data_IF_945996077628
#
_entry.id   IF_945996077628
#
_cell.length_a   1.000
_cell.length_b   1.000
_cell.length_c   1.000
_cell.angle_alpha   90.00
_cell.angle_beta   90.00
_cell.angle_gamma   90.00
#
_symmetry.space_group_name_H-M   'P 1'
#
loop_
_entity.id
_entity.type
_entity.pdbx_description
1 polymer ?
#
# COMPACT_ATOMS: atom_id res chain seq x y z
N UNK A 1 11.15 5.37 -2.78
CA UNK A 1 9.98 5.78 -3.20
C UNK A 1 9.73 5.07 -4.84
N UNK A 2 10.67 5.20 -6.46
CA UNK A 2 10.45 4.24 -7.14
C UNK A 2 10.88 2.88 -6.91
N UNK A 3 11.17 2.28 -6.24
CA UNK A 3 11.29 1.14 -5.63
C UNK A 3 10.00 -0.14 -4.92
N UNK A 4 9.63 0.64 -3.92
CA UNK A 4 8.55 0.80 -3.48
C UNK A 4 7.32 0.55 -3.99
N UNK A 5 7.23 1.22 -4.96
CA UNK A 5 5.94 1.81 -6.09
C UNK A 5 6.00 0.52 -6.91
N UNK A 6 7.76 -0.22 -7.55
CA UNK A 6 7.55 -0.92 -8.53
C UNK A 6 7.82 -2.52 -7.87
N UNK A 7 7.69 -2.67 -6.65
CA UNK A 7 7.41 -3.90 -5.66
C UNK A 7 5.86 -4.23 -5.58
N UNK A 8 5.56 -2.54 -5.32
CA UNK A 8 3.57 -2.61 -5.47
C UNK A 8 3.53 -3.33 -6.47
N UNK A 9 3.53 -3.31 -7.76
CA UNK A 9 3.09 -3.54 -9.30
C UNK A 9 2.49 -2.18 -9.77
N UNK A 10 3.35 -1.29 -9.18
CA UNK A 10 2.54 -0.09 -10.02
C UNK A 10 3.61 0.06 -11.45
N UNK A 11 2.60 0.19 -12.95
CA UNK A 11 3.07 0.47 -14.23
C UNK A 11 4.02 1.13 -14.16
N UNK A 12 4.87 1.36 -14.83
CA UNK A 12 6.09 2.31 -14.99
C UNK A 12 5.83 4.07 -15.07
N UNK A 13 4.59 4.06 -16.35
CA UNK A 13 4.41 5.21 -16.76
C UNK A 13 3.60 6.15 -16.11
N UNK A 14 2.71 5.24 -14.88
CA UNK A 14 1.97 5.51 -13.63
C UNK A 14 2.81 6.11 -12.71
N UNK A 15 3.83 5.47 -12.52
CA UNK A 15 5.13 5.97 -11.23
C UNK A 15 6.03 7.49 -11.79
N UNK A 16 5.84 7.24 -13.52
CA UNK A 16 6.46 8.55 -13.85
C UNK A 16 6.10 9.52 -14.22
N UNK A 17 4.24 9.68 -13.98
CA UNK A 17 3.02 10.57 -13.93
C UNK A 17 3.39 10.97 -12.48
N UNK A 18 3.44 10.12 -11.36
CA UNK A 18 3.39 10.03 -9.94
C UNK A 18 4.57 11.18 -9.76
N UNK A 19 5.31 10.68 -9.69
CA UNK A 19 6.90 11.30 -9.30
C UNK A 19 7.15 12.44 -10.24
N UNK A 20 6.51 13.17 -11.38
CA UNK A 20 6.63 13.93 -12.63
C UNK A 20 7.96 14.33 -13.32
N UNK A 21 8.23 12.54 -13.76
CA UNK A 21 9.76 12.83 -14.27
C UNK A 21 8.79 11.56 -15.41
N UNK A 22 10.28 11.52 -16.42
CA UNK A 22 9.75 10.68 -17.67
C UNK A 22 9.62 8.97 -17.31
N UNK A 23 9.15 8.29 -18.13
CA UNK A 23 9.93 6.91 -17.94
C UNK A 23 10.56 6.13 -18.39
N UNK A 24 11.57 7.13 -19.02
CA UNK A 24 13.19 6.39 -19.11
C UNK A 24 13.84 6.41 -17.86
N UNK A 25 13.62 7.73 -17.20
CA UNK A 25 14.11 7.98 -15.25
C UNK A 25 13.94 6.64 -14.62
N UNK A 26 12.28 6.18 -15.06
CA UNK A 26 11.88 4.94 -14.03
C UNK A 26 12.49 3.93 -14.28
N UNK A 27 12.68 3.41 -15.92
CA UNK A 27 13.79 2.57 -16.21
C UNK A 27 14.67 2.62 -15.71
N UNK A 28 15.70 3.66 -16.04
CA UNK A 28 16.70 3.90 -15.45
C UNK A 28 16.93 3.82 -14.02
N UNK A 29 16.64 4.22 -13.26
CA UNK A 29 16.55 3.84 -11.79
C UNK A 29 16.09 2.46 -11.46
N UNK A 30 15.28 1.85 -12.27
CA UNK A 30 14.86 0.59 -11.65
C UNK A 30 15.95 -0.56 -12.26
N UNK A 31 16.84 -0.45 -13.40
CA UNK A 31 17.85 -0.99 -13.71
C UNK A 31 19.03 -1.05 -12.97
N UNK A 32 18.99 -0.21 -11.85
CA UNK A 32 20.20 0.30 -11.10
C UNK A 32 19.95 -0.44 -9.64
N UNK A 33 18.53 -1.10 -9.40
CA UNK A 33 18.34 -1.09 -8.20
C UNK A 33 18.94 -2.91 -7.56
N UNK A 34 18.96 -3.98 -8.37
CA UNK A 34 19.59 -4.96 -7.88
C UNK A 34 20.87 -4.83 -6.77
N UNK A 35 21.86 -3.57 -7.22
CA UNK A 35 22.74 -3.20 -7.07
C UNK A 35 22.77 -2.72 -5.69
N UNK A 36 21.56 -1.72 -5.43
CA UNK A 36 20.91 -1.02 -3.94
C UNK A 36 20.89 -2.36 -2.81
N UNK A 37 19.67 -2.99 -3.55
CA UNK A 37 19.89 -4.29 -2.82
C UNK A 37 20.91 -5.04 -2.05
N UNK A 38 21.64 -5.53 -2.83
CA UNK A 38 22.85 -6.13 -2.35
C UNK A 38 23.89 -5.24 -1.07
N UNK A 39 23.41 -3.65 -0.87
CA UNK A 39 23.96 -3.72 0.31
C UNK A 39 23.43 -3.61 1.57
N UNK A 40 21.89 -3.61 1.41
CA UNK A 40 21.13 -3.97 2.88
C UNK A 40 21.41 -5.68 2.82
N UNK A 41 20.86 -6.46 2.18
CA UNK A 41 21.19 -8.12 2.08
C UNK A 41 22.89 -8.31 2.83
N UNK A 42 23.61 -7.47 2.20
CA UNK A 42 24.99 -7.85 2.81
C UNK A 42 24.71 -6.92 4.56
N UNK A 43 23.96 -6.18 5.00
CA UNK A 43 23.94 -6.18 5.99
C UNK A 43 23.27 -7.23 6.79
N UNK A 44 21.81 -7.10 6.28
CA UNK A 44 21.24 -8.64 7.03
C UNK A 44 21.96 -9.53 6.93
N UNK A 45 22.69 -10.08 5.96
CA UNK A 45 23.62 -11.44 6.33
C UNK A 45 24.75 -11.15 7.38
N UNK A 46 24.68 -9.99 7.65
CA UNK A 46 25.99 -9.93 8.93
C UNK A 46 25.56 -9.83 10.47
N UNK A 47 23.67 -10.18 10.29
CA UNK A 47 23.46 -10.16 11.69
C UNK A 47 22.23 -8.78 12.05
N UNK A 48 22.45 -7.92 11.06
CA UNK A 48 21.55 -6.28 11.56
C UNK A 48 20.42 -6.77 11.18
N UNK A 49 19.40 -6.04 12.53
CA UNK A 49 18.20 -6.01 12.13
C UNK A 49 16.93 -5.50 11.29
N UNK A 50 16.02 -5.89 10.68
CA UNK A 50 15.44 -5.16 9.87
C UNK A 50 15.45 -3.53 9.80
N UNK A 51 15.08 -2.83 11.45
CA UNK A 51 14.67 -1.61 11.72
C UNK A 51 16.46 -1.12 11.94
N UNK A 52 17.51 -1.73 12.12
CA UNK A 52 18.95 -1.15 12.19
C UNK A 52 18.89 -1.06 10.42
N UNK A 53 18.89 -1.89 9.55
CA UNK A 53 19.24 -1.80 7.92
C UNK A 53 18.45 -0.45 7.42
N UNK A 54 16.92 -0.63 7.72
CA UNK A 54 15.88 0.51 7.44
C UNK A 54 16.34 2.01 7.82
N UNK A 55 16.75 2.00 9.31
CA UNK A 55 17.74 3.25 9.36
C UNK A 55 18.82 3.64 8.85
N UNK A 56 19.74 3.02 8.45
CA UNK A 56 20.75 3.02 8.08
C UNK A 56 20.86 3.51 6.57
N UNK A 57 20.20 2.98 5.83
CA UNK A 57 19.95 2.98 4.33
C UNK A 57 18.56 4.10 3.95
N UNK A 58 17.79 4.76 5.06
CA UNK A 58 16.86 5.61 4.89
C UNK A 58 15.58 4.86 4.12
N UNK A 59 15.40 3.39 4.14
CA UNK A 59 14.37 2.86 3.90
C UNK A 59 13.18 2.95 4.64
N UNK A 60 12.46 2.25 4.50
CA UNK A 60 10.47 2.01 4.87
C UNK A 60 11.27 0.65 5.65
N UNK A 61 10.98 0.16 6.83
CA UNK A 61 11.08 -1.25 7.48
C UNK A 61 9.88 -2.30 6.67
N UNK A 62 8.81 -1.93 5.87
CA UNK A 62 8.34 -2.88 5.02
C UNK A 62 8.84 -3.24 3.73
N UNK A 63 9.89 -2.42 3.24
CA UNK A 63 10.62 -2.43 1.93
C UNK A 63 11.67 -3.55 2.64
N UNK A 64 12.23 -3.40 3.79
CA UNK A 64 13.55 -4.58 3.95
C UNK A 64 13.27 -5.70 4.34
N UNK A 65 11.81 -5.73 5.02
CA UNK A 65 11.08 -6.95 5.21
C UNK A 65 10.86 -7.65 4.22
N UNK A 66 10.41 -6.76 2.94
CA UNK A 66 10.52 -7.29 1.61
C UNK A 66 11.68 -8.56 1.05
N UNK A 67 13.16 -7.55 1.15
CA UNK A 67 14.25 -8.36 0.83
C UNK A 67 14.41 -9.27 2.10
N UNK A 68 14.53 -9.28 3.23
CA UNK A 68 14.72 -10.50 3.80
C UNK A 68 14.28 -11.40 4.16
N UNK A 69 12.70 -11.56 3.44
CA UNK A 69 11.17 -12.22 3.49
C UNK A 69 11.41 -12.57 1.47
N UNK A 70 12.52 -12.39 0.92
CA UNK A 70 12.67 -13.22 -0.56
C UNK A 70 12.81 -14.48 -0.40
N UNK A 71 12.38 -15.10 -1.46
CA UNK A 71 11.92 -16.75 -1.37
C UNK A 71 11.14 -17.42 -0.38
N UNK A 72 10.90 -16.38 0.41
CA UNK A 72 9.95 -17.27 1.68
C UNK A 72 8.49 -17.43 1.45
N UNK A 73 8.17 -18.57 1.59
CA UNK A 73 6.26 -18.52 1.68
C UNK A 73 5.64 -17.64 2.80
N UNK A 74 4.09 -17.45 2.33
CA UNK A 74 3.50 -16.90 3.50
C UNK A 74 3.69 -17.72 4.92
N UNK A 75 3.40 -18.68 5.15
CA UNK A 75 3.82 -19.30 6.88
C UNK A 75 5.23 -18.74 7.07
N UNK A 76 6.27 -19.12 6.44
CA UNK A 76 7.59 -18.46 6.92
C UNK A 76 7.76 -17.21 7.00
N UNK A 77 7.03 -16.05 6.12
CA UNK A 77 6.65 -14.91 6.69
C UNK A 77 5.90 -14.80 7.47
N UNK A 78 5.34 -15.03 8.01
CA UNK A 78 4.27 -14.96 9.44
C UNK A 78 5.14 -15.47 10.59
N UNK A 79 5.78 -15.90 10.51
CA UNK A 79 6.97 -16.82 11.51
C UNK A 79 8.00 -15.82 11.73
N UNK A 80 8.38 -14.98 10.59
CA UNK A 80 9.50 -13.94 10.91
C UNK A 80 8.79 -12.66 11.06
N UNK A 81 7.64 -12.33 10.96
CA UNK A 81 7.10 -11.14 11.47
C UNK A 81 6.54 -11.38 12.82
N UNK A 82 6.75 -12.64 13.47
CA UNK A 82 6.16 -12.88 14.78
C UNK A 82 4.58 -12.83 14.73
N UNK A 83 3.92 -12.72 13.37
CA UNK A 83 2.88 -13.21 13.36
C UNK A 83 1.90 -14.45 13.57
N UNK A 84 1.59 -14.69 14.48
CA UNK A 84 0.86 -16.23 15.01
C UNK A 84 -0.26 -16.40 14.02
N UNK A 85 -0.43 -17.24 12.86
CA UNK A 85 -1.53 -17.64 12.07
C UNK A 85 -2.63 -18.00 13.07
N UNK A 86 -3.84 -17.56 12.87
CA UNK A 86 -4.94 -17.52 13.21
C UNK A 86 -5.93 -18.45 12.58
N UNK A 87 -6.58 -19.35 12.56
CA UNK A 87 -7.40 -20.30 12.32
C UNK A 87 -8.65 -20.54 11.85
N UNK A 88 -9.24 -19.58 13.11
CA UNK A 88 -10.52 -19.52 13.18
C UNK A 88 -11.15 -18.15 12.81
N UNK A 89 -12.52 -18.09 12.73
CA UNK A 89 -13.39 -16.36 11.92
C UNK A 89 -12.97 -15.31 13.00
N UNK A 90 -12.63 -15.72 14.37
CA UNK A 90 -12.77 -15.00 15.56
C UNK A 90 -11.01 -14.22 15.43
N UNK A 91 -10.63 -13.05 14.95
CA UNK A 91 -9.01 -12.90 15.33
C UNK A 91 -9.40 -11.63 16.44
N UNK A 92 -8.61 -11.20 17.14
CA UNK A 92 -8.77 -10.20 17.57
C UNK A 92 -6.98 -9.71 17.96
N UNK A 93 -6.55 -8.43 18.40
CA UNK A 93 -5.08 -8.19 18.40
C UNK A 93 -4.99 -6.90 19.49
N UNK A 94 -4.48 -6.70 20.23
CA UNK A 94 -4.72 -5.84 21.08
C UNK A 94 -3.87 -4.20 20.15
N UNK A 95 -3.09 -5.13 19.68
CA UNK A 95 -2.03 -3.68 19.17
C UNK A 95 -2.01 -4.18 17.98
N UNK A 96 -1.59 -2.90 16.56
CA UNK A 96 -1.76 -2.58 15.55
C UNK A 96 0.41 -2.42 15.81
N UNK A 97 0.45 -3.81 14.86
CA UNK A 97 1.93 -3.91 14.28
C UNK A 97 2.19 -2.34 13.75
N UNK A 98 3.24 -1.88 14.54
CA UNK A 98 3.93 -0.37 14.37
C UNK A 98 4.84 -0.08 12.94
N UNK A 99 5.14 -1.22 12.53
CA UNK A 99 6.43 -1.05 11.34
C UNK A 99 5.29 -0.91 10.33
N UNK A 100 4.31 -1.51 10.69
CA UNK A 100 3.01 -1.15 9.13
C UNK A 100 2.01 -0.34 9.39
N UNK A 101 2.04 0.66 7.93
CA UNK A 101 1.28 2.33 7.92
C UNK A 101 1.96 3.10 9.36
N UNK A 102 1.51 4.14 8.57
CA UNK A 102 1.49 5.51 8.78
C UNK A 102 0.42 5.54 10.40
N UNK A 103 0.99 6.44 11.36
CA UNK A 103 -0.12 6.48 12.55
C UNK A 103 -1.53 7.71 11.62
N UNK A 104 -2.41 7.39 11.15
CA UNK A 104 -3.40 7.13 10.94
C UNK A 104 -4.68 7.14 11.39
N UNK A 105 -5.63 7.91 11.92
CA UNK A 105 -7.20 7.93 12.18
C UNK A 105 -8.00 6.69 11.93
N UNK A 106 -7.86 5.35 12.47
CA UNK A 106 -8.64 4.55 12.18
C UNK A 106 -7.98 3.37 11.37
N UNK A 107 -6.16 3.02 11.16
CA UNK A 107 -5.69 2.02 10.77
C UNK A 107 -5.93 1.15 11.90
N UNK A 108 -6.01 -0.17 10.76
CA UNK A 108 -6.79 -1.44 10.95
C UNK A 108 -5.25 -1.86 11.63
N UNK A 109 -5.05 -3.09 12.30
CA UNK A 109 -3.87 -3.96 12.72
C UNK A 109 -3.29 -4.58 11.03
N UNK A 110 -1.93 -4.61 10.72
CA UNK A 110 -1.20 -5.15 9.45
C UNK A 110 -1.64 -6.81 10.06
N UNK A 111 -1.70 -7.53 11.07
CA UNK A 111 -1.81 -8.87 11.23
C UNK A 111 -3.25 -9.19 10.43
N UNK A 112 -4.36 -8.35 10.62
CA UNK A 112 -5.74 -8.44 10.14
C UNK A 112 -4.99 -8.72 8.65
N UNK A 113 -4.65 -7.79 7.84
CA UNK A 113 -4.62 -7.74 6.25
C UNK A 113 -3.68 -8.86 5.86
N UNK A 114 -2.99 -9.06 6.82
CA UNK A 114 -1.99 -10.44 6.47
C UNK A 114 -2.74 -11.76 6.48
N UNK A 115 -3.72 -12.11 7.33
CA UNK A 115 -4.56 -12.60 7.51
C UNK A 115 -5.58 -12.81 6.27
N UNK A 116 -5.92 -11.99 5.88
CA UNK A 116 -6.78 -11.86 4.60
C UNK A 116 -5.95 -12.19 3.66
N UNK A 117 -5.02 -11.45 3.30
CA UNK A 117 -3.73 -12.18 2.25
C UNK A 117 -3.48 -13.44 2.05
N UNK A 118 -3.43 -14.23 3.55
CA UNK A 118 -2.72 -15.31 3.31
C UNK A 118 -4.20 -16.42 3.12
N UNK A 119 -4.99 -15.99 3.33
CA UNK A 119 -6.78 -16.76 2.94
C UNK A 119 -7.39 -16.69 2.02
N UNK A 120 -7.68 -15.70 0.78
CA UNK A 120 -7.74 -15.20 -0.22
C UNK A 120 -6.91 -14.64 -1.06
N UNK A 121 -5.40 -14.70 -0.96
CA UNK A 121 -5.04 -14.00 -2.29
C UNK A 121 -3.08 -14.85 -2.30
N UNK A 122 -2.48 -14.91 -3.40
CA UNK A 122 -1.46 -15.78 -3.10
C UNK A 122 -0.46 -15.01 -3.63
N UNK A 123 0.65 -15.20 -3.43
CA UNK A 123 1.99 -14.41 -3.97
C UNK A 123 1.97 -13.93 -5.27
N UNK A 124 2.43 -12.44 -5.79
CA UNK A 124 2.09 -11.98 -6.65
C UNK A 124 0.82 -11.56 -7.19
N UNK A 125 -0.67 -11.88 -6.70
CA UNK A 125 -2.13 -11.43 -7.25
C UNK A 125 -1.57 -10.03 -6.68
N UNK A 126 -2.70 -9.03 -7.64
CA UNK A 126 -2.47 -7.80 -7.56
C UNK A 126 -3.75 -7.29 -6.58
N UNK A 127 -3.89 -6.62 -5.17
CA UNK A 127 -4.99 -6.14 -4.34
C UNK A 127 -5.21 -5.00 -4.67
N UNK A 128 -6.48 -4.34 -4.34
CA UNK A 128 -6.90 -3.14 -4.39
C UNK A 128 -7.42 -2.72 -3.62
N UNK A 129 -6.55 -1.77 -2.76
CA UNK A 129 -7.22 -0.36 -2.04
C UNK A 129 -7.70 0.63 -2.02
N UNK A 130 -9.04 0.83 -2.66
CA UNK A 130 -9.81 1.90 -2.64
C UNK A 130 -9.21 3.26 -2.17
N UNK A 131 -9.52 2.74 -0.29
CA UNK A 131 -9.27 3.90 0.62
C UNK A 131 -8.53 3.48 1.85
N UNK A 132 -6.84 3.23 1.25
CA UNK A 132 -5.91 3.06 1.70
C UNK A 132 -5.40 3.69 3.02
N UNK A 133 -6.22 4.78 3.13
CA UNK A 133 -5.99 5.49 4.47
C UNK A 133 -4.23 6.12 4.99
N UNK A 134 -3.55 5.08 5.88
CA UNK A 134 -2.27 5.30 6.22
C UNK A 134 -1.28 4.11 5.79
N UNK A 135 -2.10 3.50 4.40
CA UNK A 135 -2.07 2.38 3.84
C UNK A 135 -1.00 1.51 4.47
N UNK A 136 -1.59 1.05 5.39
CA UNK A 136 -1.11 -0.47 6.29
C UNK A 136 -1.65 -1.77 4.92
N UNK A 137 -2.27 -1.35 4.10
CA UNK A 137 -2.99 -2.76 3.04
C UNK A 137 -1.50 -2.82 2.30
N UNK A 138 -1.08 -1.47 1.99
CA UNK A 138 -0.52 -1.61 0.86
C UNK A 138 1.81 -2.06 1.36
N UNK A 139 1.68 -1.55 2.90
CA UNK A 139 3.10 -2.28 3.61
C UNK A 139 3.01 -4.19 3.44
N UNK A 140 1.22 -4.57 4.08
CA UNK A 140 1.85 -5.59 4.27
C UNK A 140 1.92 -6.45 2.73
N UNK A 141 1.05 -6.01 1.80
CA UNK A 141 1.28 -6.53 0.70
C UNK A 141 2.87 -6.53 0.32
N UNK A 142 3.78 -5.68 0.70
CA UNK A 142 4.87 -5.74 0.17
C UNK A 142 5.91 -6.62 0.73
N UNK A 143 5.87 -6.57 2.12
CA UNK A 143 6.22 -7.80 3.65
C UNK A 143 5.57 -9.23 2.61
N UNK A 144 4.31 -9.32 2.28
CA UNK A 144 3.97 -10.70 1.96
C UNK A 144 3.68 -10.88 0.27
N UNK A 145 4.56 -10.16 -0.27
CA UNK A 145 4.83 -10.23 -1.79
C UNK A 145 4.01 -10.15 -2.63
N UNK A 146 2.40 -9.53 -1.76
CA UNK A 146 1.85 -9.12 -3.14
C UNK A 146 1.81 -7.68 -3.69
N UNK A 147 0.86 -7.65 -4.78
CA UNK A 147 1.17 -6.04 -6.02
C UNK A 147 0.05 -5.70 -5.04
N UNK A 148 -0.16 -3.86 -4.85
CA UNK A 148 -1.16 -3.46 -4.59
C UNK A 148 -0.91 -2.05 -5.01
N UNK A 149 -2.43 -1.84 -5.85
CA UNK A 149 -3.15 -0.45 -6.32
C UNK A 149 -3.75 0.12 -5.28
N UNK A 150 -2.96 1.28 -4.48
CA UNK A 150 -3.94 1.54 -3.40
C UNK A 150 -4.12 3.40 -3.71
N UNK A 151 -5.22 3.97 -3.03
CA UNK A 151 -6.05 4.90 -3.56
C UNK A 151 -6.52 5.36 -2.64
N UNK A 152 -6.23 6.89 -2.10
CA UNK A 152 -7.27 7.75 -1.11
C UNK A 152 -7.34 8.55 -1.96
N UNK A 153 -8.22 9.50 -1.33
CA UNK A 153 -8.92 10.81 -1.53
C UNK A 153 -7.75 12.18 -0.78
N UNK A 154 -6.99 11.63 0.34
CA UNK A 154 -6.30 12.74 0.60
C UNK A 154 -4.95 12.47 0.12
N UNK A 155 -4.14 13.52 -1.05
CA UNK A 155 -2.61 13.52 -1.87
C UNK A 155 -1.63 13.61 -0.45
N UNK A 156 -0.96 13.16 -0.61
CA UNK A 156 0.67 12.61 0.06
C UNK A 156 2.10 11.61 -0.34
N UNK A 157 2.20 12.68 -1.59
CA UNK A 157 3.06 11.85 -2.55
C UNK A 157 4.50 11.79 -1.70
N UNK A 158 4.47 12.91 -0.63
CA UNK A 158 6.29 13.05 -0.14
C UNK A 158 6.65 11.91 0.84
N UNK A 159 5.09 11.55 1.42
CA UNK A 159 5.58 10.30 2.57
C UNK A 159 4.55 9.00 2.08
N UNK A 160 3.70 9.12 0.98
CA UNK A 160 3.15 7.39 0.63
C UNK A 160 2.67 7.87 -1.12
N UNK A 161 3.99 8.06 -1.76
CA UNK A 161 4.02 8.09 -3.31
C UNK A 161 3.07 7.14 -4.13
N UNK A 162 2.95 6.13 -2.85
CA UNK A 162 2.49 4.63 -3.95
C UNK A 162 0.86 4.89 -3.85
N UNK A 163 0.16 5.63 -2.90
CA UNK A 163 -1.45 5.98 -2.65
C UNK A 163 -1.69 6.92 -3.40
N UNK A 164 -2.38 6.61 -4.74
CA UNK A 164 -2.51 7.46 -5.29
C UNK A 164 -4.09 8.45 -5.03
N UNK A 165 -4.33 9.83 -5.24
CA UNK A 165 -5.42 10.58 -4.98
C UNK A 165 -6.53 10.14 -5.79
N UNK A 166 -7.80 9.66 -5.39
CA UNK A 166 -8.61 9.59 -6.45
C UNK A 166 -9.75 9.54 -5.26
N UNK A 167 -11.05 10.05 -6.37
CA UNK A 167 -12.86 10.31 -5.29
C UNK A 167 -13.45 9.72 -6.09
N UNK A 168 -13.78 8.54 -5.28
CA UNK A 168 -15.15 7.79 -5.73
C UNK A 168 -16.53 8.68 -6.03
N UNK A 169 -16.63 9.12 -7.24
CA UNK A 169 -18.07 9.61 -7.38
C UNK A 169 -19.17 8.25 -7.89
N UNK A 170 -20.30 8.37 -7.16
CA UNK A 170 -21.24 7.42 -7.55
C UNK A 170 -21.90 7.55 -9.29
N UNK A 171 -21.33 8.94 -10.20
CA UNK A 171 -22.03 9.15 -11.80
C UNK A 171 -21.06 7.99 -12.11
N UNK A 172 -19.73 7.70 -11.41
CA UNK A 172 -18.51 7.30 -12.60
C UNK A 172 -17.65 8.34 -13.22
N UNK A 173 -17.82 9.78 -12.83
CA UNK A 173 -16.82 10.59 -13.15
C UNK A 173 -15.44 10.75 -12.00
N UNK A 174 -14.60 10.36 -12.77
CA UNK A 174 -13.00 11.10 -11.54
C UNK A 174 -13.30 12.58 -11.72
N UNK A 175 -14.19 13.11 -10.72
CA UNK A 175 -13.60 14.35 -10.52
C UNK A 175 -12.26 14.79 -9.52
N UNK A 176 -11.59 15.26 -10.27
CA UNK A 176 -10.35 15.67 -9.48
C UNK A 176 -11.08 16.11 -7.82
N UNK A 177 -10.05 16.24 -7.17
CA UNK A 177 -10.29 16.59 -5.99
C UNK A 177 -11.14 18.01 -5.73
N UNK A 178 -11.61 18.70 -5.19
CA UNK A 178 -11.89 20.49 -4.94
C UNK A 178 -10.90 21.13 -4.47
N UNK A 179 -10.15 21.71 -5.39
CA UNK A 179 -8.87 22.54 -4.85
C UNK A 179 -7.88 22.56 -6.15
N UNK A 180 -8.28 21.21 -6.64
CA UNK A 180 -6.94 21.09 -8.00
C UNK A 180 -7.17 21.79 -9.11
N UNK A 181 -6.21 22.29 -9.82
CA UNK A 181 -6.70 22.85 -11.11
C UNK A 181 -6.67 21.50 -12.08
N UNK A 182 -7.56 21.64 -13.29
CA UNK A 182 -7.62 20.90 -14.47
C UNK A 182 -5.90 21.24 -14.51
N UNK A 183 -4.98 20.43 -14.48
CA UNK A 183 -4.18 20.22 -15.80
C UNK A 183 -4.66 19.29 -16.70
N UNK A 184 -4.80 20.29 -18.00
CA UNK A 184 -5.37 19.43 -19.15
C UNK A 184 -4.77 18.50 -19.03
N UNK A 185 -6.21 17.59 -20.01
CA UNK A 185 -5.89 16.16 -19.90
C UNK A 185 -6.30 14.92 -19.05
N UNK A 186 -7.34 14.89 -19.10
CA UNK A 186 -8.87 14.40 -18.66
C UNK A 186 -8.61 13.23 -19.57
N UNK A 187 -7.82 12.58 -19.36
CA UNK A 187 -7.63 11.22 -19.89
C UNK A 187 -8.76 10.35 -18.43
N UNK A 188 -9.66 9.58 -19.68
CA UNK A 188 -10.92 8.83 -18.96
C UNK A 188 -10.02 7.34 -19.19
N UNK A 189 -8.69 7.31 -18.81
CA UNK A 189 -8.31 6.05 -18.43
C UNK A 189 -8.76 5.87 -17.33
N UNK A 190 -9.38 4.80 -17.04
CA UNK A 190 -9.68 4.32 -15.42
C UNK A 190 -8.51 3.61 -15.50
N UNK A 191 -8.14 3.55 -13.97
CA UNK A 191 -6.76 2.69 -13.69
C UNK A 191 -7.26 0.89 -13.38
N UNK A 192 -8.35 0.70 -13.73
CA UNK A 192 -9.08 -0.44 -14.33
C UNK A 192 -9.22 -0.14 -15.43
N UNK A 193 -7.98 -0.84 -16.41
CA UNK A 193 -8.02 -0.87 -17.54
C UNK A 193 -8.57 -2.32 -17.98
N UNK A 194 -8.97 -3.02 -18.65
CA UNK A 194 -9.32 -4.46 -18.99
C UNK A 194 -7.89 -5.46 -18.96
N UNK A 195 -6.80 -4.90 -18.72
CA UNK A 195 -5.64 -5.63 -18.92
C UNK A 195 -5.41 -6.17 -17.30
N UNK A 196 -5.92 -5.64 -16.43
CA UNK A 196 -5.23 -5.83 -14.72
C UNK A 196 -6.73 -5.71 -14.05
N UNK A 197 -7.25 -6.83 -13.81
CA UNK A 197 -8.74 -6.80 -12.64
C UNK A 197 -7.90 -7.38 -11.19
N UNK A 198 -8.32 -6.56 -10.45
CA UNK A 198 -7.32 -7.08 -9.54
C UNK A 198 -8.04 -8.62 -8.47
N UNK A 199 -7.46 -9.28 -7.88
CA UNK A 199 -7.60 -10.54 -7.56
C UNK A 199 -8.13 -10.98 -6.24
N UNK A 200 -8.14 -9.26 -5.46
CA UNK A 200 -8.66 -9.66 -4.56
C UNK A 200 -8.59 -7.74 -3.82
N UNK A 201 -10.54 -7.40 -3.28
CA UNK A 201 -10.50 -5.92 -3.25
C UNK A 201 -10.80 -5.91 -1.83
N UNK A 202 -9.14 -4.59 -0.85
CA UNK A 202 -9.93 -4.90 0.39
C UNK A 202 -10.14 -3.25 0.81
N UNK A 203 -11.33 -2.97 1.28
CA UNK A 203 -11.76 -1.83 1.61
C UNK A 203 -12.18 -2.17 3.17
N UNK A 204 -11.71 -0.75 3.64
CA UNK A 204 -11.84 -0.11 4.93
C UNK A 204 -11.94 0.91 4.79
N UNK A 205 -13.40 1.08 5.17
CA UNK A 205 -14.13 2.78 4.59
C UNK A 205 -14.26 3.62 5.68
N UNK A 206 -14.18 4.61 6.33
CA UNK A 206 -14.21 5.38 7.40
C UNK A 206 -15.39 5.20 7.85
N UNK A 207 -15.76 4.29 9.04
CA UNK A 207 -16.79 3.95 9.91
C UNK A 207 -16.60 4.77 11.03
N UNK A 208 -17.90 5.11 10.88
CA UNK A 208 -18.69 5.71 12.05
C UNK A 208 -18.47 7.56 12.03
N UNK A 209 -18.30 8.35 12.80
CA UNK A 209 -17.89 9.80 13.17
C UNK A 209 -16.51 10.09 13.25
N UNK A 210 -15.71 9.14 12.48
CA UNK A 210 -14.05 8.89 12.26
C UNK A 210 -14.13 10.00 11.37
N UNK A 211 -13.39 11.20 11.05
CA UNK A 211 -13.33 11.87 10.15
C UNK A 211 -14.52 12.64 9.59
N UNK A 212 -15.36 12.64 10.37
CA UNK A 212 -16.65 13.10 10.08
C UNK A 212 -16.71 15.10 9.64
N UNK A 213 -15.59 15.29 10.02
CA UNK A 213 -15.48 16.83 10.10
C UNK A 213 -14.81 17.11 8.67
N UNK A 214 -13.87 16.05 7.78
CA UNK A 214 -13.30 16.17 6.72
C UNK A 214 -14.32 15.40 5.68
N UNK A 215 -15.35 14.80 6.18
CA UNK A 215 -16.21 14.23 4.70
C UNK A 215 -17.58 15.33 4.77
N UNK A 216 -18.12 15.40 3.33
CA UNK A 216 -19.33 16.08 3.25
C UNK A 216 -20.32 15.31 3.98
N UNK A 217 -21.84 16.22 4.22
CA UNK A 217 -22.36 16.08 5.13
C UNK A 217 -23.11 14.22 4.64
N UNK A 218 -22.67 14.06 3.65
CA UNK A 218 -23.87 13.05 3.21
C UNK A 218 -22.74 11.73 3.06
N UNK A 219 -21.63 11.55 3.60
CA UNK A 219 -21.14 10.61 4.38
C UNK A 219 -21.53 9.69 4.88
N UNK A 220 -21.35 8.22 5.07
CA UNK A 220 -21.94 7.37 5.39
C UNK A 220 -21.77 7.79 7.08
N UNK A 221 -20.93 8.27 7.33
CA UNK A 221 -20.69 9.06 9.02
C UNK A 221 -21.85 9.88 9.19
N UNK A 222 -22.56 10.23 8.67
CA UNK A 222 -23.67 11.44 8.89
C UNK A 222 -24.83 10.15 8.48
N UNK A 223 -24.60 9.26 8.10
CA UNK A 223 -26.63 9.06 8.12
C UNK A 223 -26.95 8.09 9.76
N UNK A 224 -28.66 8.62 9.73
CA UNK A 224 -28.60 8.42 11.15
C UNK A 224 -28.79 6.18 11.22
N UNK A 225 -28.46 6.16 12.53
CA UNK A 225 -28.49 5.22 13.38
C UNK A 225 -29.60 4.66 12.76
N UNK A 226 -30.40 3.29 12.17
CA UNK A 226 -31.32 2.63 12.71
C UNK A 226 -31.65 1.77 13.61
#
# INVERSE_FOLDING_TARGET
KIFRMDCLGIPQDRIAKRLGVDQKTIHNHLGKMPALANFLNTDLSRGFTVSQVAEKHNWTEPMVWSLALEGKDDLERFKELGWGLRTWDMWEWNDCDRRFGDDWPGRIPAQLIAHILYYFSKQKDLILDPMAGGGVTSDTCIALNRRCWAFDMIDRPDTRPEIESYYWDLKGHPEPHPGKQKTGETENQGFLNSKGKPDLIILDPPYFGKKAADYPGKSISGLPRK
#
